data_IF_114659370839
#
_entry.id   IF_114659370839
#
_cell.length_a   1.000
_cell.length_b   1.000
_cell.length_c   1.000
_cell.angle_alpha   90.00
_cell.angle_beta   90.00
_cell.angle_gamma   90.00
#
_symmetry.space_group_name_H-M   'P 1'
#
loop_
_entity.id
_entity.type
_entity.pdbx_description
1 polymer ?
#
# COMPACT_ATOMS: atom_id res chain seq x y z
N UNK A 1 -37.54 11.16 50.05
CA UNK A 1 -38.39 12.31 49.53
C UNK A 1 -37.89 12.03 48.29
N UNK A 2 -38.41 11.42 46.84
CA UNK A 2 -39.85 11.47 46.05
C UNK A 2 -39.95 12.64 45.09
N UNK A 3 -39.94 12.14 43.93
CA UNK A 3 -40.52 12.89 43.03
C UNK A 3 -40.40 11.56 41.68
N UNK A 4 -41.10 10.35 41.72
CA UNK A 4 -41.59 9.80 40.25
C UNK A 4 -42.79 10.35 39.68
N UNK A 5 -42.31 10.92 38.44
CA UNK A 5 -43.86 10.61 37.36
C UNK A 5 -43.06 10.45 36.18
N UNK A 6 -43.33 9.11 35.25
CA UNK A 6 -44.12 8.80 34.12
C UNK A 6 -44.79 9.64 33.58
N UNK A 7 -44.81 8.95 31.85
CA UNK A 7 -45.83 9.52 31.75
C UNK A 7 -45.81 8.37 30.14
N UNK A 8 -46.26 7.68 29.67
CA UNK A 8 -46.71 6.85 28.75
C UNK A 8 -47.44 7.49 27.62
N UNK A 9 -47.44 6.71 26.55
CA UNK A 9 -48.13 6.65 25.63
C UNK A 9 -47.75 7.33 24.69
N UNK A 10 -47.81 7.38 22.95
CA UNK A 10 -48.95 6.58 22.63
C UNK A 10 -48.43 6.09 20.82
N UNK A 11 -48.46 4.63 20.27
CA UNK A 11 -48.16 3.92 19.19
C UNK A 11 -49.25 4.77 18.35
N UNK A 12 -48.85 5.28 16.46
CA UNK A 12 -49.56 5.22 15.73
C UNK A 12 -49.21 4.46 14.74
N UNK A 13 -49.54 3.11 14.48
CA UNK A 13 -49.67 2.59 12.79
C UNK A 13 -50.36 3.53 11.47
N UNK A 14 -49.26 3.83 10.91
CA UNK A 14 -50.44 4.21 9.36
C UNK A 14 -50.00 3.39 8.42
N UNK A 15 -50.60 2.16 8.08
CA UNK A 15 -50.42 1.55 6.78
C UNK A 15 -51.04 2.27 5.46
N UNK A 16 -50.08 2.26 4.63
CA UNK A 16 -51.23 3.07 3.17
C UNK A 16 -50.46 1.40 2.19
N UNK A 17 -51.24 0.98 1.51
CA UNK A 17 -51.08 0.40 0.68
C UNK A 17 -51.73 1.10 -0.38
N UNK A 18 -51.00 1.68 -1.85
CA UNK A 18 -51.61 2.01 -2.69
C UNK A 18 -50.63 1.15 -3.98
N UNK A 19 -51.77 0.22 -4.39
CA UNK A 19 -51.35 -0.89 -5.61
C UNK A 19 -51.45 -0.11 -7.06
N UNK A 20 -51.38 -0.62 -7.61
CA UNK A 20 -51.00 -0.20 -9.91
C UNK A 20 -50.60 0.36 -10.02
N UNK A 21 -49.29 0.29 -11.18
CA UNK A 21 -49.22 0.87 -12.54
C UNK A 21 -48.33 -0.18 -13.52
N UNK A 22 -49.02 -1.18 -14.04
CA UNK A 22 -47.83 -1.70 -15.04
C UNK A 22 -48.36 -1.43 -16.36
N UNK A 23 -46.99 -0.64 -16.72
CA UNK A 23 -46.61 -0.48 -18.46
C UNK A 23 -45.38 -0.96 -18.87
N UNK A 24 -45.50 -2.26 -19.63
CA UNK A 24 -44.88 -2.74 -20.83
C UNK A 24 -44.66 -1.62 -21.77
N UNK A 25 -43.29 -2.26 -22.51
CA UNK A 25 -42.62 -1.96 -23.42
C UNK A 25 -41.23 -1.37 -23.73
N UNK A 26 -40.19 -1.92 -24.57
CA UNK A 26 -39.32 -1.15 -25.09
C UNK A 26 -38.32 -1.96 -24.68
N UNK A 27 -38.13 -3.36 -25.26
CA UNK A 27 -36.57 -4.15 -25.80
C UNK A 27 -36.04 -3.36 -26.52
N UNK A 28 -35.06 -3.34 -26.47
CA UNK A 28 -33.18 -3.31 -26.76
C UNK A 28 -32.49 -4.44 -26.94
N UNK A 29 -32.38 -5.14 -27.80
CA UNK A 29 -31.72 -6.23 -28.38
C UNK A 29 -30.04 -5.50 -28.41
N UNK A 30 -29.56 -6.49 -27.48
CA UNK A 30 -27.78 -6.59 -27.30
C UNK A 30 -27.49 -7.75 -27.98
N UNK A 31 -26.21 -7.16 -28.96
CA UNK A 31 -26.17 -8.77 -29.89
C UNK A 31 -25.27 -9.80 -28.87
N UNK A 32 -25.95 -10.94 -29.07
CA UNK A 32 -25.14 -12.15 -28.80
C UNK A 32 -23.85 -12.16 -29.52
N UNK A 33 -22.76 -12.69 -29.55
CA UNK A 33 -21.55 -13.34 -30.59
C UNK A 33 -20.11 -12.88 -30.61
N UNK A 34 -19.53 -13.51 -29.27
CA UNK A 34 -17.82 -12.92 -29.55
C UNK A 34 -17.54 -14.17 -28.94
N UNK A 35 -17.19 -15.15 -30.51
CA UNK A 35 -16.35 -16.67 -29.89
C UNK A 35 -14.74 -16.05 -29.08
N UNK A 36 -14.76 -16.97 -27.80
CA UNK A 36 -13.77 -17.13 -26.90
C UNK A 36 -13.23 -18.63 -27.62
N UNK A 37 -11.95 -18.19 -27.89
CA UNK A 37 -10.69 -19.63 -28.28
C UNK A 37 -11.12 -20.96 -27.01
N UNK A 38 -11.30 -22.18 -26.79
CA UNK A 38 -11.84 -23.01 -26.46
C UNK A 38 -10.23 -23.11 -25.76
N UNK A 39 -10.04 -23.53 -24.55
CA UNK A 39 -8.74 -24.43 -23.93
C UNK A 39 -8.50 -25.54 -24.63
N UNK A 40 -7.42 -25.45 -25.15
CA UNK A 40 -6.93 -27.24 -25.47
C UNK A 40 -6.65 -28.04 -23.74
N UNK A 41 -7.04 -28.95 -23.43
CA UNK A 41 -6.70 -29.85 -22.22
C UNK A 41 -5.76 -30.73 -23.04
N UNK A 42 -4.57 -30.57 -22.57
CA UNK A 42 -3.66 -31.81 -22.25
C UNK A 42 -2.95 -31.72 -20.95
N UNK A 43 -3.27 -32.83 -20.30
CA UNK A 43 -2.70 -33.38 -18.99
C UNK A 43 -1.01 -33.64 -19.07
N UNK A 44 -0.95 -32.70 -17.98
CA UNK A 44 0.10 -33.36 -17.33
C UNK A 44 0.27 -32.58 -15.64
N UNK A 45 0.06 -32.84 -14.67
CA UNK A 45 0.49 -33.16 -13.29
C UNK A 45 1.45 -32.11 -13.08
N UNK A 46 1.68 -30.83 -13.20
CA UNK A 46 2.96 -30.32 -12.09
C UNK A 46 2.02 -29.14 -11.20
N UNK A 47 2.48 -28.74 -10.47
CA UNK A 47 2.77 -27.79 -8.76
C UNK A 47 1.58 -26.97 -9.48
N UNK A 48 0.69 -26.02 -9.52
CA UNK A 48 0.13 -25.03 -9.91
C UNK A 48 0.73 -23.78 -9.33
N UNK A 49 1.73 -23.08 -9.97
CA UNK A 49 2.29 -21.66 -9.84
C UNK A 49 0.95 -20.89 -10.61
N UNK A 50 0.83 -20.12 -9.24
CA UNK A 50 -0.40 -19.09 -9.63
C UNK A 50 -0.15 -18.23 -10.82
N UNK A 51 -0.63 -17.85 -11.59
CA UNK A 51 -0.22 -16.84 -12.82
C UNK A 51 -1.09 -15.90 -12.24
N UNK A 52 -0.44 -14.95 -11.45
CA UNK A 52 -0.26 -13.98 -11.24
C UNK A 52 -1.31 -12.92 -12.26
N UNK A 53 -2.94 -12.36 -11.82
CA UNK A 53 -2.92 -11.50 -12.95
C UNK A 53 -2.33 -10.28 -13.19
N UNK A 54 -1.53 -9.92 -14.36
CA UNK A 54 -0.73 -8.96 -14.64
C UNK A 54 -1.64 -8.14 -15.50
N UNK A 55 -1.86 -6.92 -15.00
CA UNK A 55 -2.76 -6.13 -16.22
C UNK A 55 -1.70 -6.14 -17.10
N UNK A 56 -2.28 -6.66 -18.32
CA UNK A 56 -1.27 -6.50 -19.70
C UNK A 56 -0.73 -4.95 -20.03
N UNK A 57 0.46 -5.25 -20.75
CA UNK A 57 1.25 -4.07 -20.98
C UNK A 57 1.11 -2.75 -21.77
N UNK A 58 -0.55 -3.30 -22.37
CA UNK A 58 -1.22 -3.07 -23.42
C UNK A 58 -2.84 -1.76 -23.49
N UNK A 59 -3.17 -2.20 -22.18
CA UNK A 59 -3.72 -0.95 -22.15
C UNK A 59 -2.97 0.23 -20.62
N UNK A 60 -3.24 1.28 -21.22
CA UNK A 60 -2.52 2.63 -20.06
C UNK A 60 -3.61 2.32 -18.70
N UNK A 61 -3.10 2.12 -17.87
CA UNK A 61 -3.97 1.66 -17.12
C UNK A 61 -4.55 2.55 -16.65
N UNK A 62 -5.13 3.58 -16.68
CA UNK A 62 -6.21 4.47 -15.98
C UNK A 62 -6.60 4.09 -14.58
N UNK A 63 -5.99 3.54 -13.92
CA UNK A 63 -5.75 3.20 -12.47
C UNK A 63 -5.12 5.21 -12.07
N UNK A 64 -5.79 5.59 -11.53
CA UNK A 64 -5.25 6.22 -10.85
C UNK A 64 -4.40 7.62 -10.84
N UNK A 65 -4.81 8.99 -11.37
CA UNK A 65 -4.63 10.13 -11.21
C UNK A 65 -5.45 10.13 -9.81
N UNK A 66 -4.61 10.41 -8.71
CA UNK A 66 -5.32 11.20 -7.56
C UNK A 66 -6.11 12.43 -7.95
N UNK A 67 -7.35 12.10 -7.42
CA UNK A 67 -8.34 13.22 -7.47
C UNK A 67 -8.98 14.08 -6.29
N UNK A 68 -8.09 13.59 -4.94
CA UNK A 68 -8.13 13.99 -3.51
C UNK A 68 -8.90 12.92 -2.88
N UNK A 69 -9.74 11.60 -3.19
CA UNK A 69 -10.66 10.69 -2.85
C UNK A 69 -9.10 9.84 -2.33
N UNK A 70 -9.31 9.11 -0.87
CA UNK A 70 -8.47 8.17 -0.63
C UNK A 70 -8.69 6.51 -1.56
N UNK A 71 -9.46 6.58 -2.29
CA UNK A 71 -9.62 5.17 -3.95
C UNK A 71 -10.73 5.72 -4.36
N UNK A 72 -11.11 5.08 -5.31
CA UNK A 72 -11.66 4.89 -6.72
C UNK A 72 -12.30 3.74 -6.81
N UNK A 73 -13.29 3.37 -7.43
CA UNK A 73 -13.75 2.01 -7.36
C UNK A 73 -13.88 2.12 -8.73
N UNK A 74 -13.72 0.32 -9.04
CA UNK A 74 -13.20 -0.35 -10.15
C UNK A 74 -13.75 -1.30 -10.75
N UNK A 75 -13.75 -1.50 -12.21
CA UNK A 75 -14.77 -2.73 -12.67
C UNK A 75 -16.35 -2.35 -12.25
N UNK A 76 -16.58 -1.00 -12.44
CA UNK A 76 -18.05 -1.31 -11.60
C UNK A 76 -18.26 -1.38 -10.09
N UNK A 77 -17.47 -1.42 -9.69
CA UNK A 77 -17.49 -1.49 -8.08
C UNK A 77 -17.73 -3.53 -7.74
N UNK A 78 -17.43 -4.27 -9.17
CA UNK A 78 -17.27 -5.70 -9.60
C UNK A 78 -16.09 -6.46 -8.94
N UNK A 79 -15.94 -7.82 -8.16
CA UNK A 79 -14.65 -7.96 -7.79
C UNK A 79 -14.29 -9.14 -9.01
N UNK A 80 -13.12 -9.78 -9.49
CA UNK A 80 -12.74 -10.01 -10.49
C UNK A 80 -12.59 -11.80 -10.28
N UNK A 81 -12.88 -12.12 -9.31
CA UNK A 81 -12.86 -13.50 -8.78
C UNK A 81 -13.86 -14.49 -9.67
N UNK A 82 -13.27 -15.64 -10.04
CA UNK A 82 -13.68 -16.36 -10.69
C UNK A 82 -14.66 -17.61 -10.01
N UNK A 83 -15.25 -18.15 -10.53
CA UNK A 83 -15.84 -19.41 -10.46
C UNK A 83 -15.51 -20.40 -9.60
N UNK A 84 -14.43 -20.82 -9.71
CA UNK A 84 -13.42 -21.87 -9.49
C UNK A 84 -12.87 -20.81 -7.54
N UNK A 85 -12.44 -19.81 -7.29
CA UNK A 85 -11.99 -18.94 -6.54
C UNK A 85 -13.54 -18.83 -5.27
N UNK A 86 -14.46 -18.47 -6.23
CA UNK A 86 -15.46 -18.69 -5.58
C UNK A 86 -16.25 -19.76 -4.54
N UNK A 87 -15.72 -21.02 -5.26
CA UNK A 87 -16.58 -22.41 -5.11
C UNK A 87 -15.12 -22.64 -4.34
N UNK A 88 -14.01 -22.38 -3.51
CA UNK A 88 -13.50 -22.44 -3.13
C UNK A 88 -13.52 -21.44 -1.54
N UNK A 89 -14.08 -20.30 -2.00
CA UNK A 89 -14.00 -19.28 -0.41
C UNK A 89 -15.34 -20.36 0.43
N UNK A 90 -15.67 -21.20 0.62
CA UNK A 90 -16.72 -21.57 1.06
C UNK A 90 -16.08 -22.22 3.23
N UNK A 91 -14.55 -22.69 2.63
CA UNK A 91 -13.99 -22.68 3.68
C UNK A 91 -12.43 -21.59 3.95
N UNK A 92 -12.12 -21.78 4.99
CA UNK A 92 -11.49 -20.29 5.59
C UNK A 92 -10.19 -20.76 5.07
N UNK A 93 -9.34 -19.60 4.56
CA UNK A 93 -7.84 -20.04 4.24
C UNK A 93 -7.24 -18.82 3.89
N UNK A 94 -5.67 -18.60 3.89
CA UNK A 94 -4.76 -17.34 3.65
C UNK A 94 -3.79 -17.93 2.85
N UNK A 95 -3.79 -16.73 1.93
CA UNK A 95 -2.46 -17.43 0.88
C UNK A 95 -1.77 -15.70 0.67
N UNK A 96 -0.03 -15.57 0.91
CA UNK A 96 0.42 -14.38 0.82
C UNK A 96 1.24 -15.08 -0.53
N UNK A 97 1.47 -14.33 -1.60
CA UNK A 97 2.41 -14.32 -2.24
C UNK A 97 4.20 -13.92 -1.76
N UNK A 98 4.88 -15.18 -2.26
CA UNK A 98 6.40 -14.72 -2.45
C UNK A 98 6.83 -13.39 -2.35
N UNK A 99 7.95 -13.03 -1.91
CA UNK A 99 8.19 -11.89 -2.32
C UNK A 99 9.49 -11.12 -3.68
N UNK A 100 9.16 -10.60 -4.73
CA UNK A 100 9.50 -10.52 -5.68
C UNK A 100 11.21 -10.53 -5.40
N UNK A 101 11.97 -10.49 -6.41
CA UNK A 101 13.63 -9.71 -6.37
C UNK A 101 13.83 -8.55 -5.81
N UNK A 102 13.11 -7.48 -5.76
CA UNK A 102 12.80 -6.66 -4.87
C UNK A 102 12.42 -6.68 -3.43
N UNK A 103 12.25 -7.66 -3.09
CA UNK A 103 11.71 -7.59 -1.37
C UNK A 103 10.49 -6.87 -1.70
N UNK A 104 9.50 -7.11 -2.64
CA UNK A 104 8.36 -6.55 -2.61
C UNK A 104 6.83 -7.26 -2.51
N UNK A 105 6.12 -7.17 -1.84
CA UNK A 105 4.92 -8.10 -1.58
C UNK A 105 4.15 -8.29 -3.08
N UNK A 106 3.48 -9.30 -3.03
CA UNK A 106 2.58 -9.76 -4.28
C UNK A 106 1.35 -9.82 -3.73
N UNK A 107 0.18 -10.81 -4.39
CA UNK A 107 -1.02 -10.81 -3.92
C UNK A 107 -0.99 -11.38 -2.47
N UNK A 108 -1.94 -10.78 -1.99
CA UNK A 108 -2.74 -11.61 -0.49
C UNK A 108 -4.12 -11.89 -0.53
N UNK A 109 -4.52 -12.98 -0.45
CA UNK A 109 -5.29 -13.44 -0.65
C UNK A 109 -6.18 -14.58 0.38
N UNK A 110 -7.29 -14.51 0.55
CA UNK A 110 -7.96 -15.12 1.81
C UNK A 110 -9.67 -15.34 1.64
N UNK A 111 -10.30 -16.38 2.20
CA UNK A 111 -11.62 -16.79 2.39
C UNK A 111 -11.50 -16.10 4.01
N UNK A 112 -12.01 -14.94 4.21
CA UNK A 112 -12.08 -14.35 5.74
C UNK A 112 -13.38 -15.40 6.33
N UNK A 113 -13.04 -16.07 7.34
CA UNK A 113 -14.10 -17.04 7.92
C UNK A 113 -13.80 -16.69 9.53
N UNK A 114 -14.22 -16.50 10.77
CA UNK A 114 -14.49 -16.68 12.19
C UNK A 114 -13.59 -16.90 12.70
N UNK A 115 -12.84 -18.25 12.03
CA UNK A 115 -11.94 -18.63 12.99
C UNK A 115 -10.75 -18.64 12.31
N UNK A 116 -10.07 -17.80 11.57
CA UNK A 116 -9.12 -16.65 11.09
C UNK A 116 -9.09 -15.44 11.64
N UNK A 117 -9.77 -15.12 11.94
CA UNK A 117 -10.13 -13.82 13.20
C UNK A 117 -8.95 -13.84 14.62
N UNK A 118 -8.65 -12.65 14.88
CA UNK A 118 -7.74 -12.73 15.91
C UNK A 118 -8.35 -12.99 17.84
N UNK A 119 -7.93 -14.00 17.84
CA UNK A 119 -8.81 -13.78 19.83
C UNK A 119 -7.67 -13.85 21.07
N UNK A 120 -6.15 -13.19 20.45
CA UNK A 120 -5.05 -12.52 20.99
C UNK A 120 -4.75 -10.92 20.73
N UNK A 121 -4.12 -10.24 21.55
CA UNK A 121 -3.93 -9.19 20.99
C UNK A 121 -2.41 -9.18 20.02
N UNK A 122 -2.45 -7.81 19.61
CA UNK A 122 -1.73 -7.96 18.31
C UNK A 122 -0.34 -7.14 18.76
N UNK A 123 0.57 -8.13 18.21
CA UNK A 123 2.27 -7.98 18.58
C UNK A 123 2.88 -6.89 18.07
N UNK A 124 3.79 -6.34 18.09
CA UNK A 124 4.64 -5.42 17.51
C UNK A 124 5.43 -5.74 16.45
N UNK A 125 5.17 -5.16 15.18
CA UNK A 125 5.75 -5.46 13.96
C UNK A 125 6.77 -4.56 13.41
N UNK A 126 7.23 -3.84 14.61
CA UNK A 126 8.79 -3.21 14.11
C UNK A 126 9.61 -3.09 13.68
N UNK A 127 10.05 -4.52 13.71
CA UNK A 127 11.37 -5.60 13.41
C UNK A 127 11.38 -5.17 11.54
N UNK A 128 9.85 -5.32 10.71
CA UNK A 128 9.81 -5.72 9.82
C UNK A 128 10.04 -4.49 9.10
N UNK A 129 10.83 -3.99 7.77
CA UNK A 129 10.86 -2.98 7.31
C UNK A 129 10.72 -3.66 5.68
N UNK A 130 9.12 -3.01 5.36
CA UNK A 130 8.87 -3.41 3.78
C UNK A 130 9.60 -2.97 2.84
N UNK A 131 9.90 -2.97 1.52
CA UNK A 131 10.36 -2.39 0.51
C UNK A 131 10.36 -0.94 0.34
N UNK A 132 10.66 -0.05 0.41
CA UNK A 132 11.11 1.55 0.51
C UNK A 132 10.62 2.00 1.98
N UNK A 133 11.20 1.13 2.83
CA UNK A 133 10.43 1.71 3.92
C UNK A 133 11.85 2.86 4.38
N UNK A 134 10.82 3.57 4.73
CA UNK A 134 12.07 5.00 5.47
C UNK A 134 11.30 5.82 6.51
N UNK A 135 12.02 6.12 7.30
CA UNK A 135 11.15 6.93 8.76
C UNK A 135 11.02 8.09 8.49
N UNK A 136 9.84 8.60 7.77
CA UNK A 136 9.48 9.96 8.16
C UNK A 136 8.60 10.91 8.55
N UNK A 137 8.87 11.94 9.53
CA UNK A 137 8.13 12.59 10.01
C UNK A 137 7.12 13.80 9.46
N UNK A 138 6.43 14.01 9.19
CA UNK A 138 5.62 15.90 9.18
C UNK A 138 4.43 15.84 10.15
N UNK A 139 4.64 17.06 10.42
CA UNK A 139 3.39 17.48 11.73
C UNK A 139 2.14 17.59 11.00
N UNK A 140 1.84 18.05 9.93
CA UNK A 140 1.02 17.64 8.79
C UNK A 140 0.06 16.10 8.63
N UNK A 141 0.53 15.51 9.41
CA UNK A 141 0.15 13.67 9.05
C UNK A 141 0.02 13.36 10.36
N UNK A 142 -1.42 12.95 10.54
CA UNK A 142 -1.79 12.26 12.02
C UNK A 142 -0.78 11.28 12.85
N UNK A 143 -0.57 11.31 13.91
CA UNK A 143 0.52 10.63 14.49
C UNK A 143 1.85 11.38 13.83
N UNK A 144 2.31 11.85 13.34
CA UNK A 144 3.57 12.27 12.46
C UNK A 144 4.60 11.84 12.36
N UNK A 145 4.03 10.72 11.57
CA UNK A 145 4.77 9.63 11.05
C UNK A 145 3.60 9.41 9.69
N UNK A 146 4.72 9.56 8.83
CA UNK A 146 4.37 9.28 6.94
C UNK A 146 3.75 7.88 6.73
N UNK A 147 4.38 7.00 7.09
CA UNK A 147 4.88 5.76 6.60
C UNK A 147 3.99 4.60 7.88
N UNK A 148 3.52 3.57 7.74
CA UNK A 148 2.66 2.77 8.99
C UNK A 148 3.27 1.36 7.85
N UNK A 149 3.46 0.10 8.59
CA UNK A 149 3.82 -1.17 7.69
C UNK A 149 2.18 -1.50 7.83
N UNK A 150 1.99 -1.35 6.72
CA UNK A 150 0.69 -1.53 6.40
C UNK A 150 0.26 -2.86 5.56
N UNK A 151 -1.09 -3.47 6.59
CA UNK A 151 -1.23 -4.97 5.98
C UNK A 151 -1.73 -5.10 4.84
N UNK A 152 -1.73 -5.81 3.59
CA UNK A 152 -2.54 -6.06 2.93
C UNK A 152 -3.97 -6.59 3.03
N UNK A 153 -4.05 -7.78 3.86
CA UNK A 153 -5.02 -7.89 4.86
C UNK A 153 -4.72 -8.35 6.05
N UNK A 154 -5.97 -6.98 6.92
CA UNK A 154 -5.33 -6.46 8.02
C UNK A 154 -5.85 -7.42 9.13
N UNK A 155 -4.71 -7.36 10.48
CA UNK A 155 -4.46 -8.66 11.54
C UNK A 155 -5.92 -8.62 12.02
N UNK A 156 -6.89 -7.74 12.02
CA UNK A 156 -8.59 -8.21 12.32
C UNK A 156 -9.12 -9.44 11.39
N UNK A 157 -8.59 -9.55 10.57
CA UNK A 157 -8.96 -10.58 9.50
C UNK A 157 -8.68 -11.65 9.56
N UNK A 158 -7.22 -12.16 9.72
CA UNK A 158 -7.07 -13.56 9.76
C UNK A 158 -5.62 -13.34 10.83
N UNK A 159 -5.93 -12.19 11.86
CA UNK A 159 -4.77 -12.73 12.83
C UNK A 159 -3.35 -12.79 12.33
N UNK A 160 -2.89 -12.42 10.93
CA UNK A 160 -1.62 -12.55 10.82
C UNK A 160 -0.97 -11.37 10.74
N UNK A 161 -0.24 -11.31 11.73
CA UNK A 161 1.13 -10.14 12.71
C UNK A 161 1.80 -9.79 11.94
N UNK A 162 3.44 -10.60 12.08
CA UNK A 162 4.24 -10.06 11.52
C UNK A 162 4.93 -10.77 10.36
N UNK A 163 3.99 -11.28 9.58
CA UNK A 163 4.33 -11.50 7.91
C UNK A 163 4.99 -10.75 7.14
N UNK A 164 5.97 -10.73 6.82
CA UNK A 164 6.60 -9.73 5.55
C UNK A 164 6.34 -9.79 4.21
N UNK A 165 5.61 -10.84 3.83
CA UNK A 165 4.49 -11.05 2.86
C UNK A 165 3.50 -10.34 2.68
N UNK A 166 3.12 -10.06 3.97
CA UNK A 166 1.56 -9.24 4.17
C UNK A 166 1.69 -7.72 4.61
N UNK A 167 3.37 -7.26 4.20
CA UNK A 167 3.58 -6.28 4.81
C UNK A 167 3.77 -5.14 3.57
N UNK A 168 3.40 -4.17 3.13
CA UNK A 168 3.54 -2.95 2.92
C UNK A 168 4.16 -1.77 3.26
N UNK A 169 5.20 -0.46 2.58
CA UNK A 169 5.18 0.77 3.04
C UNK A 169 4.13 1.84 2.16
N UNK A 170 2.89 2.25 3.59
CA UNK A 170 1.65 2.63 3.23
C UNK A 170 1.59 3.85 3.65
N UNK A 171 1.44 4.91 3.59
CA UNK A 171 1.31 6.24 4.24
C UNK A 171 0.15 6.13 5.05
N UNK A 172 0.08 6.90 5.86
CA UNK A 172 -1.09 6.90 7.06
C UNK A 172 -2.47 7.13 6.51
N UNK A 173 -2.46 8.28 5.69
CA UNK A 173 -3.73 8.57 4.67
C UNK A 173 -4.14 6.90 3.95
N UNK A 174 -3.49 6.18 2.94
CA UNK A 174 -3.92 4.75 2.90
C UNK A 174 -4.63 4.10 4.03
N UNK A 175 -3.42 3.65 4.72
CA UNK A 175 -3.94 3.07 6.08
C UNK A 175 -5.08 2.85 6.43
N UNK A 176 -5.37 4.45 6.85
CA UNK A 176 -6.87 4.84 7.68
C UNK A 176 -8.00 5.07 6.68
N UNK A 177 -7.67 6.11 6.29
CA UNK A 177 -8.85 7.04 5.09
C UNK A 177 -8.86 5.70 4.02
N UNK A 178 -8.28 5.24 3.65
CA UNK A 178 -8.02 4.15 2.36
C UNK A 178 -9.13 3.03 2.17
N UNK A 179 -7.94 2.10 3.38
CA UNK A 179 -7.88 1.23 3.40
C UNK A 179 -8.79 0.08 4.65
N UNK A 180 -9.22 1.02 6.23
CA UNK A 180 -9.24 0.82 7.10
C UNK A 180 -10.95 0.30 7.23
N UNK A 181 -11.94 1.65 6.51
CA UNK A 181 -13.25 1.49 5.78
C UNK A 181 -13.88 0.06 5.52
N UNK A 182 -13.04 -0.41 4.66
CA UNK A 182 -12.87 -1.74 4.02
C UNK A 182 -12.75 -3.21 5.14
N UNK A 183 -12.19 -3.08 5.42
CA UNK A 183 -11.55 -4.16 6.45
C UNK A 183 -12.40 -3.67 7.51
N UNK A 184 -13.03 -3.14 7.91
CA UNK A 184 -14.10 -2.87 9.36
C UNK A 184 -15.53 -3.21 8.66
N UNK A 185 -15.53 -2.83 7.25
CA UNK A 185 -16.95 -3.52 6.60
C UNK A 185 -17.07 -4.86 6.89
N UNK A 186 -15.50 -5.25 6.48
CA UNK A 186 -15.17 -6.99 6.38
C UNK A 186 -15.54 -8.04 7.20
N UNK A 187 -15.11 -7.33 8.50
CA UNK A 187 -14.90 -7.76 9.84
C UNK A 187 -16.20 -7.80 10.49
N UNK A 188 -17.15 -6.66 10.33
CA UNK A 188 -18.14 -6.49 11.47
C UNK A 188 -19.08 -7.15 10.31
N UNK A 189 -19.01 -7.72 9.02
CA UNK A 189 -19.97 -8.79 7.94
C UNK A 189 -19.53 -9.99 9.24
N UNK A 190 -18.22 -10.35 9.01
CA UNK A 190 -18.24 -11.73 9.51
C UNK A 190 -18.36 -12.03 10.43
N UNK A 191 -18.23 -11.28 11.53
CA UNK A 191 -18.46 -11.06 12.90
C UNK A 191 -20.28 -11.41 13.30
N UNK A 192 -21.07 -10.81 12.07
CA UNK A 192 -22.16 -10.58 12.67
C UNK A 192 -22.91 -11.85 11.80
N UNK A 193 -22.73 -12.81 10.97
CA UNK A 193 -23.09 -13.54 10.28
C UNK A 193 -22.55 -14.59 10.31
N UNK A 194 -21.49 -14.77 10.58
CA UNK A 194 -20.45 -16.20 10.45
C UNK A 194 -20.11 -16.86 9.02
N UNK A 195 -20.88 -15.75 7.84
CA UNK A 195 -20.44 -16.41 6.06
C UNK A 195 -19.03 -15.64 6.29
N UNK A 196 -18.45 -16.20 5.24
CA UNK A 196 -17.33 -16.28 5.04
C UNK A 196 -17.17 -14.72 4.06
N UNK A 197 -15.78 -14.67 3.53
CA UNK A 197 -15.28 -13.35 2.68
C UNK A 197 -14.02 -13.51 1.91
N UNK A 198 -14.28 -13.53 1.00
CA UNK A 198 -13.39 -13.62 -0.22
C UNK A 198 -12.54 -12.17 -0.43
N UNK A 199 -11.36 -12.41 -0.14
CA UNK A 199 -10.73 -11.24 0.36
C UNK A 199 -9.43 -10.83 -0.45
N UNK A 200 -8.82 -9.75 -1.58
CA UNK A 200 -7.85 -10.17 -2.22
C UNK A 200 -7.35 -8.54 -2.34
N UNK A 201 -6.24 -8.60 -1.55
CA UNK A 201 -5.46 -7.36 -2.15
C UNK A 201 -4.28 -7.26 -3.09
N UNK A 202 -4.42 -6.67 -3.80
CA UNK A 202 -2.94 -6.75 -4.91
C UNK A 202 -2.57 -5.19 -5.08
N UNK A 203 -0.96 -5.31 -4.40
CA UNK A 203 -0.47 -4.09 -4.13
C UNK A 203 0.20 -3.65 -5.66
N UNK A 204 0.08 -2.38 -6.38
CA UNK A 204 0.62 -1.73 -7.70
C UNK A 204 1.66 -1.09 -7.22
N UNK A 205 2.97 -1.49 -8.23
CA UNK A 205 3.95 -1.07 -8.67
C UNK A 205 4.55 -0.49 -10.12
N UNK A 206 5.31 0.56 -10.06
CA UNK A 206 5.48 0.45 -11.96
C UNK A 206 7.08 0.54 -12.09
N UNK A 207 7.38 -0.50 -12.64
CA UNK A 207 8.47 -0.70 -12.94
C UNK A 207 9.77 -1.75 -11.76
N UNK A 208 10.64 -0.92 -11.34
CA UNK A 208 11.36 -1.24 -10.31
C UNK A 208 11.32 -0.41 -9.06
N UNK A 209 10.20 0.64 -8.93
CA UNK A 209 9.64 1.03 -7.53
C UNK A 209 9.43 0.07 -6.16
N UNK A 210 10.23 0.70 -5.42
CA UNK A 210 9.93 -0.27 -4.43
C UNK A 210 9.03 0.31 -3.21
N UNK A 211 8.18 1.29 -3.34
CA UNK A 211 6.77 1.76 -2.75
C UNK A 211 5.77 1.67 -3.79
N UNK A 212 4.85 0.73 -3.51
CA UNK A 212 3.57 0.40 -4.12
C UNK A 212 2.74 2.10 -4.58
N UNK A 213 2.35 2.23 -5.87
CA UNK A 213 1.17 3.21 -6.18
C UNK A 213 0.12 2.88 -5.33
N UNK A 214 -0.27 2.09 -5.13
CA UNK A 214 -1.87 1.89 -3.92
C UNK A 214 -2.36 0.34 -4.33
N UNK A 215 -3.30 -0.05 -3.84
CA UNK A 215 -3.76 -0.84 -3.74
C UNK A 215 -4.41 -1.86 -4.20
N UNK A 216 -5.34 -2.98 -5.43
CA UNK A 216 -6.16 -3.18 -5.97
C UNK A 216 -7.14 -4.03 -4.31
N UNK A 217 -8.28 -3.35 -3.62
CA UNK A 217 -8.95 -4.49 -3.20
C UNK A 217 -9.97 -4.72 -3.36
N UNK A 218 -10.29 -5.98 -3.33
CA UNK A 218 -11.41 -7.36 -3.58
C UNK A 218 -12.14 -7.60 -3.01
N UNK A 219 -13.54 -7.95 -2.48
CA UNK A 219 -14.13 -8.59 -1.57
C UNK A 219 -15.56 -8.79 -1.87
N UNK A 220 -15.97 -10.14 -1.97
CA UNK A 220 -16.83 -10.54 -1.96
C UNK A 220 -17.47 -11.74 -1.23
N UNK A 221 -18.75 -11.53 0.11
CA UNK A 221 -19.33 -12.59 0.61
C UNK A 221 -19.80 -14.11 -0.16
N UNK A 222 -19.27 -14.86 0.34
CA UNK A 222 -19.63 -16.35 -0.39
C UNK A 222 -21.07 -17.07 -0.24
N UNK A 223 -21.22 -17.19 1.01
CA UNK A 223 -22.65 -17.76 1.27
C UNK A 223 -24.11 -17.16 1.02
N UNK A 224 -24.30 -15.95 0.80
CA UNK A 224 -25.25 -14.85 0.17
C UNK A 224 -24.78 -14.37 -1.49
N UNK A 225 -23.75 -14.87 -2.12
CA UNK A 225 -23.78 -14.70 -3.27
C UNK A 225 -23.04 -12.87 -3.56
N UNK A 226 -22.65 -12.41 -2.24
CA UNK A 226 -21.94 -11.19 -2.54
C UNK A 226 -23.20 -9.90 -2.28
N UNK A 227 -24.32 -10.53 -1.49
CA UNK A 227 -25.28 -9.65 -1.39
C UNK A 227 -25.10 -8.40 0.16
N UNK A 228 -24.13 -9.27 0.95
CA UNK A 228 -23.72 -8.45 2.12
C UNK A 228 -22.27 -7.86 1.94
N UNK A 229 -21.48 -8.57 1.57
CA UNK A 229 -19.65 -7.69 0.65
C UNK A 229 -19.89 -8.02 -0.53
N UNK A 230 -19.86 -6.85 -1.48
CA UNK A 230 -19.36 -7.09 -2.87
C UNK A 230 -18.47 -5.29 -3.03
N UNK A 231 -17.63 -5.06 -3.01
CA UNK A 231 -16.41 -3.98 -3.48
C UNK A 231 -15.24 -4.67 -4.65
N UNK A 232 -15.06 -3.53 -5.34
CA UNK A 232 -13.94 -3.64 -6.29
C UNK A 232 -12.94 -2.17 -6.16
N UNK A 233 -11.93 -1.75 -5.35
CA UNK A 233 -11.24 -0.57 -5.62
C UNK A 233 -10.10 -0.46 -5.17
N UNK A 234 -9.71 0.58 -5.91
CA UNK A 234 -8.20 0.70 -6.08
C UNK A 234 -8.30 2.13 -5.01
N UNK A 235 -7.19 1.38 -3.58
CA UNK A 235 -6.84 2.29 -2.43
C UNK A 235 -5.69 3.20 -3.17
N UNK A 236 -5.37 4.56 -2.90
CA UNK A 236 -4.00 5.18 -3.40
C UNK A 236 -2.92 5.47 -2.25
N UNK A 237 -1.95 4.79 -2.66
CA UNK A 237 -0.74 5.17 -1.66
C UNK A 237 0.10 6.48 -1.45
N UNK A 238 -0.99 7.45 -1.24
CA UNK A 238 -0.68 9.06 -1.27
C UNK A 238 -0.51 9.25 0.10
N UNK A 239 -0.35 10.61 0.47
CA UNK A 239 -0.63 11.31 1.61
C UNK A 239 -0.89 13.14 1.33
N UNK A 240 -1.83 13.66 1.69
CA UNK A 240 -2.08 14.83 1.20
C UNK A 240 -1.27 15.54 1.42
N UNK A 241 -0.85 16.47 0.81
CA UNK A 241 0.22 17.52 1.38
C UNK A 241 1.78 16.99 1.41
N UNK A 242 2.14 15.97 0.94
CA UNK A 242 3.54 15.28 0.61
C UNK A 242 3.54 14.95 -0.52
N UNK A 243 4.65 14.72 -1.03
CA UNK A 243 5.18 13.89 -2.47
C UNK A 243 6.06 12.82 -2.24
N UNK A 244 5.60 11.62 -2.60
CA UNK A 244 6.73 10.29 -2.44
C UNK A 244 7.31 10.42 -3.75
N UNK A 245 8.36 9.91 -3.62
CA UNK A 245 9.68 9.31 -4.46
C UNK A 245 9.35 7.62 -4.13
N UNK A 246 8.43 7.25 -5.12
CA UNK A 246 7.90 5.48 -4.89
C UNK A 246 9.37 4.76 -5.26
N UNK A 247 10.43 4.89 -6.60
CA UNK A 247 11.19 4.12 -6.54
C UNK A 247 12.77 4.39 -5.28
N UNK A 248 12.52 5.33 -4.22
CA UNK A 248 13.12 5.02 -3.23
C UNK A 248 12.41 4.98 -1.78
N UNK A 249 11.03 5.78 -1.51
CA UNK A 249 10.32 5.88 -0.15
C UNK A 249 10.26 7.24 0.29
N UNK A 250 11.89 7.67 -0.23
CA UNK A 250 11.87 9.51 -0.11
C UNK A 250 10.48 9.86 -0.06
N UNK A 251 10.66 11.51 0.54
CA UNK A 251 9.46 12.28 0.49
C UNK A 251 9.81 13.27 1.34
N UNK A 252 9.00 14.28 0.84
CA UNK A 252 9.21 16.09 1.21
C UNK A 252 7.99 16.25 1.46
N UNK A 253 7.52 17.95 1.69
CA UNK A 253 5.94 18.42 1.84
C UNK A 253 5.84 18.85 0.20
N UNK A 254 4.52 18.69 -0.13
CA UNK A 254 4.20 19.45 -1.61
C UNK A 254 4.90 21.04 -1.67
N UNK A 255 5.07 21.53 -2.70
CA UNK A 255 5.33 22.78 -3.04
C UNK A 255 6.89 23.59 -2.36
N UNK A 256 7.45 22.63 -1.62
CA UNK A 256 8.91 22.91 -1.61
C UNK A 256 9.52 23.08 -2.84
N UNK A 257 9.59 23.44 -3.21
CA UNK A 257 10.75 23.77 -4.39
C UNK A 257 11.66 22.72 -4.03
N UNK A 258 11.97 21.65 -4.78
CA UNK A 258 13.27 20.72 -4.66
C UNK A 258 14.17 21.81 -5.39
N UNK A 259 15.41 22.55 -4.57
CA UNK A 259 16.73 22.77 -5.47
C UNK A 259 16.87 21.75 -6.31
N UNK A 260 16.30 21.32 -7.07
CA UNK A 260 16.71 20.49 -8.31
C UNK A 260 18.43 20.64 -7.72
N UNK A 261 18.51 19.37 -7.33
CA UNK A 261 20.02 18.93 -7.58
C UNK A 261 19.60 18.31 -9.11
N UNK A 262 20.13 19.26 -9.70
CA UNK A 262 20.26 18.99 -11.24
C UNK A 262 21.14 17.72 -11.01
N UNK A 263 21.09 16.54 -11.37
CA UNK A 263 21.86 16.00 -11.91
C UNK A 263 22.28 16.21 -13.26
N UNK A 264 23.09 17.24 -13.37
CA UNK A 264 23.78 17.47 -14.03
C UNK A 264 25.24 17.93 -13.66
N UNK A 265 25.75 17.50 -13.00
CA UNK A 265 27.25 17.41 -12.39
C UNK A 265 27.75 19.17 -12.72
N UNK A 266 27.17 19.99 -11.82
CA UNK A 266 27.79 20.50 -10.91
C UNK A 266 28.20 20.89 -9.52
N UNK A 267 29.50 19.89 -9.68
CA UNK A 267 30.37 19.29 -8.10
C UNK A 267 30.30 21.45 -7.62
N UNK A 268 29.45 21.61 -6.28
CA UNK A 268 30.30 22.63 -5.87
C UNK A 268 31.45 22.78 -6.01
N UNK A 269 32.26 23.58 -6.22
CA UNK A 269 33.59 23.43 -5.84
C UNK A 269 33.78 24.40 -4.55
N UNK A 270 34.42 23.45 -3.12
CA UNK A 270 34.37 24.10 -1.95
C UNK A 270 35.77 23.63 -1.13
N UNK A 271 35.84 24.48 -0.32
CA UNK A 271 37.49 24.20 0.90
C UNK A 271 37.25 23.34 1.64
N UNK A 272 38.22 22.03 1.21
CA UNK A 272 38.26 20.86 2.03
C UNK A 272 39.96 21.01 2.81
N UNK A 273 40.07 20.47 3.73
CA UNK A 273 41.18 20.04 4.08
C UNK A 273 41.97 18.56 3.94
N UNK A 274 42.89 18.56 3.30
CA UNK A 274 43.59 17.20 3.26
C UNK A 274 44.28 16.52 3.61
N UNK A 275 44.39 15.00 4.64
CA UNK A 275 45.56 14.52 5.16
C UNK A 275 45.92 13.14 4.05
N UNK A 276 47.44 13.88 3.75
CA UNK A 276 47.85 13.38 2.58
C UNK A 276 48.33 12.30 2.90
N UNK A 277 48.55 11.53 4.25
CA UNK A 277 49.10 10.79 4.81
C UNK A 277 48.42 9.71 5.24
N UNK A 278 46.80 9.99 5.17
CA UNK A 278 45.99 8.65 5.61
C UNK A 278 44.90 8.86 4.36
N UNK A 279 45.10 9.56 3.39
CA UNK A 279 44.57 9.95 1.81
C UNK A 279 42.67 10.11 2.88
N UNK A 280 42.80 11.12 3.31
CA UNK A 280 41.09 11.87 4.18
C UNK A 280 41.02 13.10 3.26
N UNK A 281 39.85 13.39 3.60
CA UNK A 281 39.89 14.73 3.13
C UNK A 281 38.47 15.12 4.57
N UNK A 282 38.40 16.47 4.85
CA UNK A 282 38.20 17.13 5.86
C UNK A 282 37.22 18.35 5.52
N UNK A 283 36.12 19.03 6.39
CA UNK A 283 35.48 20.26 5.84
C UNK A 283 36.60 20.78 6.93
N UNK A 284 36.74 22.09 6.75
CA UNK A 284 37.70 23.03 7.24
C UNK A 284 37.74 23.39 8.83
N UNK A 285 36.12 23.29 9.29
CA UNK A 285 36.52 23.72 10.90
C UNK A 285 36.59 21.65 11.31
N UNK A 286 36.32 21.03 10.62
CA UNK A 286 36.63 19.74 11.64
C UNK A 286 37.71 19.66 12.55
N UNK A 287 37.35 19.04 13.78
CA UNK A 287 37.67 19.13 15.02
C UNK A 287 39.00 18.08 14.69
N UNK A 288 39.09 17.22 13.60
CA UNK A 288 39.96 16.35 13.79
C UNK A 288 40.95 16.85 12.49
N UNK A 289 41.49 18.11 12.11
CA UNK A 289 42.03 18.93 11.16
C UNK A 289 43.18 19.65 12.09
N UNK A 290 42.71 19.60 13.81
CA UNK A 290 43.57 20.64 14.51
C UNK A 290 44.51 19.61 15.47
N UNK A 291 44.21 18.34 15.17
CA UNK A 291 45.24 17.06 15.33
C UNK A 291 46.25 16.48 14.16
N UNK A 292 45.85 17.24 13.59
CA UNK A 292 46.64 17.19 11.91
C UNK A 292 48.23 17.42 11.93
N UNK A 293 49.25 16.46 11.70
CA UNK A 293 50.50 17.10 11.42
C UNK A 293 50.92 18.34 10.13
N UNK A 294 51.56 19.20 10.36
CA UNK A 294 51.73 20.38 9.37
C UNK A 294 51.86 19.67 8.10
N UNK A 295 52.86 18.25 8.08
CA UNK A 295 53.77 18.09 6.97
C UNK A 295 52.51 17.23 6.15
N UNK A 296 51.38 16.62 6.63
CA UNK A 296 50.37 15.77 6.11
C UNK A 296 49.36 17.04 5.99
N UNK A 297 49.23 17.97 6.17
CA UNK A 297 48.02 18.95 5.78
C UNK A 297 48.04 20.06 4.61
N UNK A 298 47.01 19.90 3.61
CA UNK A 298 46.74 20.36 2.61
C UNK A 298 45.38 21.15 2.21
N UNK A 299 45.62 22.38 1.64
CA UNK A 299 43.88 22.83 1.79
C UNK A 299 43.59 22.91 0.54
N UNK A 300 42.54 22.79 -0.02
CA UNK A 300 42.30 22.11 -1.43
C UNK A 300 40.50 22.91 -2.01
N UNK A 301 40.88 23.12 -2.86
CA UNK A 301 39.10 23.99 -3.30
C UNK A 301 39.14 23.07 -4.32
N UNK A 302 37.80 22.52 -4.62
CA UNK A 302 37.63 22.09 -5.60
C UNK A 302 36.31 20.84 -5.22
N UNK A 303 35.96 19.67 -5.92
CA UNK A 303 34.77 19.34 -5.92
C UNK A 303 34.94 17.81 -5.30
N UNK A 304 34.20 17.19 -4.23
CA UNK A 304 34.28 16.12 -3.18
C UNK A 304 34.48 14.80 -4.69
N UNK A 305 34.24 14.98 -5.81
CA UNK A 305 34.14 13.74 -6.88
C UNK A 305 35.72 13.83 -7.02
N UNK A 306 36.26 14.90 -7.64
CA UNK A 306 37.83 15.08 -7.59
C UNK A 306 38.09 14.06 -6.71
N UNK A 307 38.33 14.46 -5.19
CA UNK A 307 39.21 13.88 -4.46
C UNK A 307 38.90 12.59 -4.56
N UNK A 308 37.14 11.77 -4.41
CA UNK A 308 37.15 10.51 -4.62
C UNK A 308 37.85 9.61 -5.87
N UNK A 309 37.99 10.52 -7.02
CA UNK A 309 38.56 10.09 -7.67
C UNK A 309 40.09 10.06 -7.73
N UNK A 310 40.99 10.97 -6.90
CA UNK A 310 42.14 10.48 -6.79
C UNK A 310 42.67 9.87 -5.44
N UNK A 311 41.82 9.32 -5.10
CA UNK A 311 41.57 8.12 -3.68
C UNK A 311 41.75 8.61 -2.76
N UNK A 312 40.67 9.92 -2.51
CA UNK A 312 40.92 10.35 -1.04
C UNK A 312 39.70 9.50 -0.82
N UNK A 313 39.38 9.31 1.14
CA UNK A 313 38.48 9.05 1.51
C UNK A 313 37.44 10.33 2.53
N UNK A 314 36.35 10.16 2.57
CA UNK A 314 35.48 11.66 3.11
C UNK A 314 36.09 10.74 5.40
N UNK A 315 36.12 11.75 5.87
CA UNK A 315 36.22 12.23 7.00
C UNK A 315 34.95 11.53 7.82
N UNK A 316 34.71 10.15 8.13
CA UNK A 316 33.96 9.73 9.12
C UNK A 316 33.04 10.58 10.32
N UNK A 317 33.88 11.32 10.50
CA UNK A 317 33.17 12.69 11.92
C UNK A 317 32.56 13.81 10.85
N UNK A 318 33.59 14.32 10.17
CA UNK A 318 32.84 15.75 9.45
C UNK A 318 31.36 15.34 8.33
N UNK A 319 31.95 13.84 7.51
CA UNK A 319 31.13 13.94 6.79
C UNK A 319 31.32 15.01 5.48
N UNK A 320 32.36 15.21 5.43
CA UNK A 320 32.57 16.29 3.93
C UNK A 320 31.95 16.33 2.66
#
# INVERSE_FOLDING_TARGET
MSWLRKMRTTAALLLAAAVFGIASCGGSQFPAGGDWPAAVSDGRGGAGESEGFSFGEDETSQTGVYTGDPYETVNGNVPYFTEEELAEGKESFEHYSELDRLGRCGVAFASVGQDLMPTETRESISQIKPSGWQTARYDIVDGGYLYNRCHLIGYQLTAENANEKNLITGTRYMNVEGMLPFENMTADYVKETGNHVLYRVTPEFQGDELVARGVLMEARSVEDDGEGISFCVFVYNVQPGIEIDYATGDSRLAGEETEETTSGSQSEEMEYVLNTGTKRFHKPNCSSVKDMKEENREDYFGTREELLAEGYEPCGRCKP
#
